data_IF_475746225986
#
_entry.id   IF_475746225986
#
_cell.length_a   1.000
_cell.length_b   1.000
_cell.length_c   1.000
_cell.angle_alpha   90.00
_cell.angle_beta   90.00
_cell.angle_gamma   90.00
#
_symmetry.space_group_name_H-M   'P 1'
#
loop_
_entity.id
_entity.type
_entity.pdbx_description
1 polymer ?
#
# COMPACT_ATOMS: atom_id res chain seq x y z
N UNK A 1 31.08 -7.74 -24.67
CA UNK A 1 30.25 -8.12 -25.29
C UNK A 1 29.98 -7.60 -26.63
N UNK A 2 29.41 -8.33 -27.56
CA UNK A 2 29.49 -7.08 -28.58
C UNK A 2 28.35 -6.30 -28.89
N UNK A 3 28.49 -5.87 -29.41
CA UNK A 3 26.89 -4.88 -30.17
C UNK A 3 25.44 -5.32 -30.20
N UNK A 4 25.92 -6.28 -31.54
CA UNK A 4 25.10 -7.57 -31.93
C UNK A 4 23.97 -8.53 -30.77
N UNK A 5 25.28 -8.76 -30.21
CA UNK A 5 25.06 -10.11 -28.79
C UNK A 5 24.06 -9.47 -28.19
N UNK A 6 23.90 -7.86 -27.58
CA UNK A 6 23.76 -6.95 -26.66
C UNK A 6 21.89 -6.97 -27.15
N UNK A 7 21.92 -6.58 -28.79
CA UNK A 7 20.90 -6.46 -29.23
C UNK A 7 19.63 -8.24 -29.51
N UNK A 8 20.43 -8.73 -29.79
CA UNK A 8 19.81 -10.45 -29.54
C UNK A 8 19.05 -10.66 -28.15
N UNK A 9 19.97 -9.94 -27.52
CA UNK A 9 19.22 -10.55 -25.64
C UNK A 9 18.15 -9.27 -25.92
N UNK A 10 18.24 -7.79 -26.20
CA UNK A 10 16.83 -7.19 -26.11
C UNK A 10 15.92 -8.10 -26.78
N UNK A 11 15.92 -8.56 -27.87
CA UNK A 11 15.09 -9.22 -28.61
C UNK A 11 14.32 -10.65 -27.93
N UNK A 12 15.29 -11.18 -27.43
CA UNK A 12 14.82 -12.83 -26.78
C UNK A 12 13.68 -12.69 -26.27
N UNK A 13 12.56 -13.40 -26.72
CA UNK A 13 11.04 -13.63 -25.95
C UNK A 13 11.81 -14.45 -24.99
N UNK A 14 10.98 -15.07 -23.76
CA UNK A 14 10.78 -15.86 -22.58
C UNK A 14 10.81 -17.20 -23.34
N UNK A 15 9.99 -17.32 -24.65
CA UNK A 15 9.86 -18.37 -25.26
C UNK A 15 10.99 -19.01 -26.10
N UNK A 16 12.05 -17.97 -26.21
CA UNK A 16 12.89 -18.49 -26.69
C UNK A 16 14.26 -18.74 -25.64
N UNK A 17 14.00 -19.07 -24.55
CA UNK A 17 14.67 -19.54 -23.24
C UNK A 17 15.11 -20.69 -23.67
N UNK A 18 16.64 -21.05 -23.63
CA UNK A 18 16.75 -22.61 -23.60
C UNK A 18 17.05 -23.58 -22.59
N UNK A 19 16.25 -22.64 -21.07
CA UNK A 19 16.14 -23.60 -19.97
C UNK A 19 14.35 -24.08 -20.59
N UNK A 20 13.65 -23.69 -21.27
CA UNK A 20 12.66 -24.50 -21.69
C UNK A 20 12.84 -25.61 -21.85
N UNK A 21 14.04 -25.82 -22.72
CA UNK A 21 14.53 -27.33 -23.63
C UNK A 21 15.38 -28.03 -23.12
N UNK A 22 15.76 -27.61 -22.08
CA UNK A 22 16.46 -28.32 -21.08
C UNK A 22 16.36 -29.03 -19.81
N UNK A 23 16.31 -30.20 -19.83
CA UNK A 23 16.08 -30.99 -18.82
C UNK A 23 16.92 -30.98 -17.81
N UNK A 24 17.79 -30.36 -17.55
CA UNK A 24 18.88 -30.67 -16.58
C UNK A 24 18.68 -29.36 -15.92
N UNK A 25 18.39 -28.72 -15.30
CA UNK A 25 18.23 -27.64 -14.56
C UNK A 25 16.46 -26.72 -14.58
N UNK A 26 15.70 -27.92 -13.80
CA UNK A 26 14.08 -27.37 -13.79
C UNK A 26 14.04 -26.65 -12.36
N UNK A 27 13.61 -25.60 -13.51
CA UNK A 27 12.98 -24.22 -11.91
C UNK A 27 12.19 -24.81 -10.99
N UNK A 28 12.43 -24.98 -9.68
CA UNK A 28 11.34 -25.67 -8.72
C UNK A 28 11.77 -24.71 -7.37
N UNK A 29 10.40 -24.50 -6.94
CA UNK A 29 10.51 -23.65 -5.31
C UNK A 29 10.42 -24.80 -4.53
N UNK A 30 10.24 -25.75 -4.07
CA UNK A 30 10.34 -27.04 -3.30
C UNK A 30 10.86 -28.07 -3.50
N UNK A 31 11.85 -28.47 -4.59
CA UNK A 31 12.35 -29.36 -4.86
C UNK A 31 13.49 -28.72 -5.39
N UNK A 32 14.87 -29.29 -5.40
CA UNK A 32 15.75 -28.92 -5.84
C UNK A 32 16.20 -30.00 -7.34
N UNK A 33 16.94 -28.44 -7.88
CA UNK A 33 16.49 -28.63 -9.75
C UNK A 33 17.21 -30.20 -10.17
N UNK A 34 17.60 -31.02 -9.64
CA UNK A 34 17.92 -32.32 -10.23
C UNK A 34 16.52 -33.20 -9.94
N UNK A 35 16.20 -32.88 -8.81
CA UNK A 35 14.94 -33.56 -8.42
C UNK A 35 13.67 -33.22 -8.87
N UNK A 36 13.86 -31.85 -9.18
CA UNK A 36 12.21 -31.15 -9.98
C UNK A 36 12.25 -31.67 -11.43
N UNK A 37 13.37 -31.78 -12.14
CA UNK A 37 13.44 -32.71 -13.36
C UNK A 37 13.20 -34.03 -13.57
N UNK A 38 13.07 -34.63 -12.73
CA UNK A 38 12.62 -36.30 -12.36
C UNK A 38 11.07 -36.27 -12.30
N UNK A 39 10.56 -35.16 -11.49
CA UNK A 39 8.83 -35.02 -11.43
C UNK A 39 8.40 -35.12 -12.53
N UNK A 40 7.43 -36.02 -12.50
CA UNK A 40 6.44 -35.70 -13.93
C UNK A 40 5.09 -34.74 -13.94
N UNK A 41 4.84 -34.34 -14.65
CA UNK A 41 3.48 -33.64 -14.92
C UNK A 41 2.39 -33.74 -13.99
N UNK A 42 1.66 -35.09 -14.08
CA UNK A 42 0.87 -35.46 -13.42
C UNK A 42 0.88 -35.16 -11.61
N UNK A 43 2.45 -35.25 -11.46
CA UNK A 43 2.90 -35.18 -10.09
C UNK A 43 2.68 -34.12 -9.71
N UNK A 44 3.63 -32.86 -10.25
CA UNK A 44 3.05 -31.63 -9.58
C UNK A 44 2.10 -30.61 -10.32
N UNK A 45 1.10 -31.40 -10.96
CA UNK A 45 -0.29 -31.25 -10.68
C UNK A 45 -1.28 -31.63 -9.62
N UNK A 46 -0.91 -32.83 -9.50
CA UNK A 46 -1.58 -33.23 -7.78
C UNK A 46 -0.71 -32.61 -6.43
N UNK A 47 0.35 -32.28 -6.65
CA UNK A 47 0.43 -31.20 -5.78
C UNK A 47 0.13 -29.71 -5.70
N UNK A 48 0.16 -29.09 -6.88
CA UNK A 48 -1.26 -28.11 -7.07
C UNK A 48 -2.43 -28.24 -6.41
N UNK A 49 -3.15 -29.05 -6.87
CA UNK A 49 -4.62 -29.40 -6.72
C UNK A 49 -4.69 -29.64 -5.40
N UNK A 50 -3.81 -29.68 -4.49
CA UNK A 50 -3.85 -30.63 -3.22
C UNK A 50 -3.71 -29.52 -2.17
N UNK A 51 -2.68 -28.13 -2.68
CA UNK A 51 -1.98 -26.88 -2.40
C UNK A 51 -3.59 -26.33 -2.51
N UNK A 52 -4.38 -26.40 -3.34
CA UNK A 52 -5.32 -25.37 -3.45
C UNK A 52 -6.47 -26.12 -2.84
N UNK A 53 -7.13 -26.91 -2.54
CA UNK A 53 -8.14 -27.64 -1.95
C UNK A 53 -7.71 -27.24 -0.18
N UNK A 54 -6.17 -27.52 0.51
CA UNK A 54 -6.06 -26.92 1.32
C UNK A 54 -6.14 -25.39 1.58
N UNK A 55 -5.92 -24.56 0.65
CA UNK A 55 -6.15 -23.03 0.82
C UNK A 55 -7.65 -23.13 0.59
N UNK A 56 -8.47 -23.71 -0.17
CA UNK A 56 -9.76 -23.16 0.04
C UNK A 56 -10.06 -23.69 0.91
N UNK A 57 -9.56 -24.66 2.28
CA UNK A 57 -10.03 -25.07 3.22
C UNK A 57 -10.03 -23.41 4.44
N UNK A 58 -9.35 -22.82 4.22
CA UNK A 58 -8.76 -21.48 4.45
C UNK A 58 -9.66 -20.39 4.22
N UNK A 59 -9.36 -20.18 2.81
CA UNK A 59 -10.54 -18.88 1.77
C UNK A 59 -10.95 -19.63 1.10
N UNK A 60 -12.62 -20.04 0.91
CA UNK A 60 -13.41 -20.25 -0.05
C UNK A 60 -13.21 -19.17 -1.59
N UNK A 61 -12.81 -18.00 -1.33
CA UNK A 61 -12.22 -17.19 -2.90
C UNK A 61 -11.16 -18.01 -3.45
N UNK A 62 -10.32 -18.58 -2.95
CA UNK A 62 -9.43 -19.45 -4.21
C UNK A 62 -10.41 -20.40 -4.94
N UNK A 63 -11.48 -20.62 -5.33
CA UNK A 63 -12.51 -21.76 -6.06
C UNK A 63 -12.87 -21.25 -7.40
N UNK A 64 -12.57 -19.72 -7.49
CA UNK A 64 -12.56 -19.28 -8.98
C UNK A 64 -11.63 -19.40 -9.42
N UNK A 65 -10.15 -19.86 -8.99
CA UNK A 65 -8.86 -20.27 -9.68
C UNK A 65 -8.89 -21.63 -10.11
N UNK A 66 -9.92 -22.54 -9.82
CA UNK A 66 -9.62 -24.02 -10.03
C UNK A 66 -9.90 -24.49 -11.68
N UNK A 67 -11.01 -23.73 -12.00
CA UNK A 67 -11.42 -23.61 -13.46
C UNK A 67 -9.97 -22.89 -14.49
N UNK A 68 -9.40 -21.68 -14.37
CA UNK A 68 -8.43 -21.42 -15.09
C UNK A 68 -7.10 -21.52 -15.12
N UNK A 69 -6.72 -22.51 -13.48
CA UNK A 69 -5.14 -22.47 -13.35
C UNK A 69 -4.79 -23.93 -13.21
N UNK A 70 -6.09 -24.62 -12.10
CA UNK A 70 -5.88 -26.01 -11.66
C UNK A 70 -6.70 -26.90 -11.90
N UNK A 71 -7.23 -27.21 -13.30
CA UNK A 71 -8.38 -28.05 -14.68
C UNK A 71 -7.41 -28.62 -15.29
N UNK A 72 -8.13 -29.96 -15.91
CA UNK A 72 -7.30 -30.54 -16.42
C UNK A 72 -6.95 -29.96 -17.96
N UNK A 73 -7.52 -28.88 -17.95
CA UNK A 73 -7.60 -28.24 -19.56
C UNK A 73 -6.36 -27.04 -19.25
N UNK A 74 -6.35 -26.74 -18.15
CA UNK A 74 -4.95 -25.64 -17.57
C UNK A 74 -3.94 -26.46 -17.76
N UNK A 75 -3.50 -27.88 -17.27
CA UNK A 75 -2.74 -28.39 -17.02
C UNK A 75 -1.99 -29.49 -18.55
N UNK A 76 -2.70 -29.23 -19.93
CA UNK A 76 -2.46 -29.09 -21.52
C UNK A 76 -2.24 -27.75 -21.91
N UNK A 77 -2.32 -26.89 -21.14
CA UNK A 77 -2.10 -25.06 -21.41
C UNK A 77 -0.75 -25.28 -21.83
N UNK A 78 0.01 -25.12 -23.16
CA UNK A 78 1.22 -24.35 -23.45
C UNK A 78 1.73 -23.09 -23.80
N UNK A 79 2.23 -21.85 -22.58
CA UNK A 79 1.69 -20.58 -23.33
C UNK A 79 3.00 -20.40 -24.50
N UNK A 80 3.76 -21.26 -24.42
CA UNK A 80 4.43 -20.38 -25.80
C UNK A 80 3.86 -21.14 -27.22
N UNK A 81 3.05 -21.71 -27.65
CA UNK A 81 2.11 -21.52 -29.00
C UNK A 81 0.56 -20.89 -28.60
N UNK A 82 -0.05 -20.08 -27.40
CA UNK A 82 -0.90 -19.78 -27.53
C UNK A 82 -0.90 -18.31 -27.90
N UNK A 83 -2.08 -17.50 -28.23
CA UNK A 83 -2.21 -16.69 -29.06
C UNK A 83 -2.04 -15.18 -27.61
N UNK A 84 -1.59 -14.13 -28.37
CA UNK A 84 -1.08 -12.74 -27.04
C UNK A 84 -2.53 -12.63 -26.30
N UNK A 85 -3.78 -13.13 -26.65
CA UNK A 85 -4.93 -12.30 -26.23
C UNK A 85 -5.18 -13.66 -24.95
N UNK A 86 -4.95 -14.83 -25.45
CA UNK A 86 -5.13 -16.03 -24.56
C UNK A 86 -3.99 -15.86 -23.42
N UNK A 87 -2.89 -15.66 -23.55
CA UNK A 87 -1.36 -15.09 -22.78
C UNK A 87 -1.91 -14.25 -21.76
N UNK A 88 -2.80 -13.12 -22.06
CA UNK A 88 -2.77 -11.90 -21.51
C UNK A 88 -3.44 -12.14 -20.42
N UNK A 89 -5.06 -12.80 -20.91
CA UNK A 89 -6.01 -13.64 -19.54
C UNK A 89 -5.53 -14.10 -18.82
N UNK A 90 -4.32 -15.28 -18.83
CA UNK A 90 -3.77 -16.04 -18.29
C UNK A 90 -2.98 -15.45 -17.31
N UNK A 91 -2.34 -14.39 -17.73
CA UNK A 91 -1.29 -13.18 -17.30
C UNK A 91 -2.31 -12.95 -15.96
N UNK A 92 -3.78 -12.02 -16.00
CA UNK A 92 -4.38 -11.44 -15.58
C UNK A 92 -5.34 -12.25 -14.53
N UNK A 93 -5.48 -13.96 -14.77
CA UNK A 93 -5.83 -15.10 -14.02
C UNK A 93 -4.87 -15.22 -12.50
N UNK A 94 -3.42 -15.60 -13.12
CA UNK A 94 -2.00 -15.57 -12.21
C UNK A 94 -1.89 -14.33 -11.74
N UNK A 95 -2.05 -12.89 -12.04
CA UNK A 95 -1.68 -11.77 -11.09
C UNK A 95 -2.66 -11.76 -10.14
N UNK A 96 -4.15 -12.03 -10.68
CA UNK A 96 -5.26 -12.43 -9.41
C UNK A 96 -4.55 -13.28 -8.72
N UNK A 97 -4.97 -14.28 -8.62
CA UNK A 97 -4.34 -15.88 -8.10
C UNK A 97 -2.86 -15.84 -6.98
N UNK A 98 -1.73 -14.70 -7.69
CA UNK A 98 -0.78 -14.39 -6.65
C UNK A 98 -1.14 -13.07 -5.86
N UNK A 99 -1.99 -12.14 -5.83
CA UNK A 99 -2.36 -11.50 -5.11
C UNK A 99 -3.14 -12.14 -3.96
N UNK A 100 -4.37 -13.13 -4.30
CA UNK A 100 -5.11 -13.79 -3.14
C UNK A 100 -4.03 -14.51 -2.07
N UNK A 101 -3.02 -15.10 -3.02
CA UNK A 101 -1.83 -16.29 -2.58
C UNK A 101 -0.90 -15.04 -1.19
N UNK A 102 -0.55 -14.21 -1.25
CA UNK A 102 0.18 -13.57 -0.50
C UNK A 102 0.10 -13.51 0.86
N UNK A 103 -1.34 -12.97 1.08
CA UNK A 103 -1.49 -13.29 2.90
C UNK A 103 -1.18 -14.83 3.01
N UNK A 104 -1.07 -15.67 2.64
CA UNK A 104 -0.80 -17.46 2.75
C UNK A 104 0.57 -17.51 2.40
N UNK A 105 1.35 -16.96 2.00
CA UNK A 105 2.62 -17.53 1.22
C UNK A 105 3.46 -17.91 2.06
N UNK A 106 3.54 -18.12 3.23
CA UNK A 106 4.00 -18.90 4.40
C UNK A 106 3.96 -20.26 4.75
N UNK A 107 2.68 -20.74 4.39
CA UNK A 107 1.77 -21.23 4.54
C UNK A 107 2.43 -22.94 3.19
N UNK A 108 2.82 -24.23 3.13
CA UNK A 108 2.56 -24.77 2.39
C UNK A 108 1.51 -25.31 1.66
N UNK A 109 0.64 -24.91 1.86
CA UNK A 109 -0.38 -25.24 0.45
C UNK A 109 -0.25 -24.20 -0.69
N UNK A 110 0.34 -23.20 0.44
CA UNK A 110 0.59 -21.70 -0.82
C UNK A 110 1.76 -22.15 -1.76
N UNK A 111 2.90 -22.71 -1.26
CA UNK A 111 3.92 -23.11 -1.83
C UNK A 111 3.49 -23.98 -2.68
N UNK A 112 3.01 -25.45 -2.33
CA UNK A 112 2.33 -25.90 -3.87
C UNK A 112 1.63 -25.76 -4.71
N UNK A 113 0.80 -24.49 -4.58
CA UNK A 113 0.38 -24.30 -5.95
C UNK A 113 1.34 -23.25 -6.35
N UNK A 114 2.50 -22.46 -5.84
CA UNK A 114 3.11 -22.06 -6.91
C UNK A 114 4.30 -22.83 -7.71
N UNK A 115 4.85 -23.91 -6.98
CA UNK A 115 5.04 -24.88 -7.53
C UNK A 115 4.99 -25.63 -8.91
N UNK A 116 3.12 -25.56 -8.91
CA UNK A 116 2.79 -25.77 -9.85
C UNK A 116 2.47 -24.85 -11.37
N UNK A 117 2.35 -23.29 -10.35
CA UNK A 117 2.13 -22.10 -11.69
C UNK A 117 3.82 -22.09 -12.49
N UNK A 118 5.27 -22.33 -11.45
CA UNK A 118 5.95 -22.14 -11.69
C UNK A 118 6.19 -23.11 -12.96
N UNK A 119 5.94 -24.56 -12.64
CA UNK A 119 6.23 -25.54 -13.39
C UNK A 119 5.62 -25.50 -14.53
N UNK A 120 4.38 -25.00 -15.34
CA UNK A 120 3.34 -24.78 -15.87
C UNK A 120 3.14 -24.02 -17.10
N UNK A 121 3.38 -22.97 -15.78
CA UNK A 121 2.87 -21.36 -16.69
C UNK A 121 4.55 -20.48 -16.57
N UNK A 122 5.30 -20.91 -16.32
CA UNK A 122 6.93 -20.64 -16.11
C UNK A 122 6.43 -19.10 -15.30
N UNK A 123 5.78 -18.54 -14.39
CA UNK A 123 5.49 -17.43 -13.95
C UNK A 123 6.77 -16.47 -13.53
N UNK A 124 8.23 -17.17 -13.08
CA UNK A 124 9.33 -16.81 -13.26
C UNK A 124 9.71 -16.13 -13.95
N UNK A 125 9.67 -16.55 -15.49
CA UNK A 125 10.05 -16.00 -16.08
C UNK A 125 9.24 -14.63 -17.31
N UNK A 126 7.22 -14.99 -16.66
CA UNK A 126 6.56 -14.56 -17.60
C UNK A 126 5.94 -13.35 -16.80
N UNK A 127 5.65 -13.83 -15.62
CA UNK A 127 5.16 -13.05 -14.09
C UNK A 127 5.56 -12.09 -13.74
N UNK A 128 7.31 -11.85 -13.24
CA UNK A 128 8.21 -11.25 -12.66
C UNK A 128 7.81 -10.65 -11.56
N UNK A 129 6.96 -9.41 -11.94
CA UNK A 129 6.39 -8.41 -10.89
C UNK A 129 5.21 -8.43 -10.28
N UNK A 130 4.21 -9.66 -11.13
CA UNK A 130 3.35 -10.25 -10.23
C UNK A 130 3.94 -11.24 -8.78
N UNK A 131 4.88 -11.83 -9.40
CA UNK A 131 5.62 -13.12 -8.20
C UNK A 131 6.03 -12.29 -6.87
N UNK A 132 6.84 -11.50 -7.50
CA UNK A 132 7.84 -10.42 -6.57
C UNK A 132 6.41 -9.73 -5.90
N UNK A 133 6.07 -9.12 -6.37
CA UNK A 133 4.40 -8.49 -5.88
C UNK A 133 4.05 -9.42 -4.57
N UNK A 134 3.60 -10.79 -4.84
CA UNK A 134 3.18 -11.04 -4.08
C UNK A 134 3.81 -11.88 -2.75
N UNK A 135 5.53 -12.11 -2.53
CA UNK A 135 6.04 -12.54 -2.01
C UNK A 135 7.34 -10.97 -1.39
N UNK A 136 7.37 -10.15 -1.63
CA UNK A 136 8.24 -9.08 -1.16
C UNK A 136 7.67 -8.85 0.07
N UNK A 137 6.37 -8.72 0.66
CA UNK A 137 5.93 -8.24 2.03
C UNK A 137 6.98 -9.13 3.54
N UNK A 138 7.24 -10.59 2.68
CA UNK A 138 8.55 -11.66 3.49
C UNK A 138 9.14 -11.71 3.31
N UNK A 139 10.38 -10.46 2.49
CA UNK A 139 11.43 -10.11 2.19
C UNK A 139 12.20 -11.10 2.98
N UNK A 140 12.33 -10.48 4.20
CA UNK A 140 13.21 -11.18 5.19
C UNK A 140 13.05 -13.02 5.90
N UNK A 141 12.19 -13.55 4.69
CA UNK A 141 12.67 -15.51 5.25
C UNK A 141 13.05 -16.12 4.14
N UNK A 142 13.54 -16.65 4.42
CA UNK A 142 14.58 -18.30 3.39
C UNK A 142 13.51 -18.31 2.17
N UNK A 143 12.31 -18.33 2.22
CA UNK A 143 11.44 -19.03 1.40
C UNK A 143 11.08 -17.66 0.11
N UNK A 144 11.28 -16.48 0.28
CA UNK A 144 11.76 -15.30 -0.73
C UNK A 144 12.95 -15.29 -1.47
N UNK A 145 13.97 -15.55 -0.64
CA UNK A 145 14.89 -15.96 -1.13
C UNK A 145 15.07 -16.87 -2.15
N UNK A 146 14.44 -18.08 -2.15
CA UNK A 146 14.43 -19.18 -2.90
C UNK A 146 13.35 -19.01 -4.19
N UNK A 147 12.71 -17.92 -4.13
CA UNK A 147 11.61 -17.39 -5.25
C UNK A 147 12.69 -16.22 -5.74
N UNK A 148 13.14 -15.65 -5.40
CA UNK A 148 13.93 -14.64 -6.03
C UNK A 148 15.63 -15.47 -6.75
N UNK A 149 15.67 -16.56 -6.07
CA UNK A 149 16.60 -17.43 -6.96
C UNK A 149 16.20 -18.22 -8.27
N UNK A 150 14.89 -18.24 -8.64
CA UNK A 150 14.22 -18.20 -9.76
C UNK A 150 14.36 -17.72 -10.53
N UNK A 151 14.32 -16.25 -10.56
CA UNK A 151 14.05 -15.36 -11.56
C UNK A 151 15.60 -15.26 -12.59
N UNK A 152 15.04 -14.83 -13.76
CA UNK A 152 16.04 -14.58 -14.51
C UNK A 152 16.56 -13.09 -14.99
N UNK A 153 17.92 -12.91 -13.50
CA UNK A 153 18.30 -11.80 -13.26
C UNK A 153 19.85 -11.62 -14.38
N UNK A 154 19.53 -11.51 -15.27
CA UNK A 154 20.92 -12.10 -16.05
C UNK A 154 21.71 -10.50 -16.84
N UNK A 155 20.99 -9.33 -16.15
CA UNK A 155 21.83 -8.04 -16.60
C UNK A 155 21.57 -7.01 -15.97
N UNK A 156 22.53 -5.84 -16.17
CA UNK A 156 21.91 -4.58 -15.44
C UNK A 156 21.15 -3.77 -15.25
N UNK A 157 20.26 -4.05 -16.52
CA UNK A 157 19.18 -3.12 -17.20
C UNK A 157 17.69 -4.07 -16.98
N UNK A 158 17.78 -5.15 -15.59
CA UNK A 158 16.70 -6.14 -15.53
C UNK A 158 16.34 -4.91 -14.46
N UNK A 159 14.64 -4.66 -14.26
CA UNK A 159 14.11 -4.12 -13.46
C UNK A 159 14.35 -4.60 -11.80
N UNK A 160 14.63 -6.11 -12.15
CA UNK A 160 15.06 -6.54 -10.68
C UNK A 160 16.18 -6.88 -10.52
N UNK A 161 17.18 -5.66 -10.77
CA UNK A 161 19.06 -5.97 -10.87
C UNK A 161 19.18 -5.95 -9.59
N UNK A 162 18.89 -4.68 -8.87
CA UNK A 162 18.56 -4.42 -7.64
C UNK A 162 19.08 -5.74 -6.69
N UNK A 163 17.98 -7.18 -7.24
CA UNK A 163 17.76 -8.06 -6.24
C UNK A 163 18.79 -9.59 -6.08
N UNK A 164 19.55 -9.06 -7.70
CA UNK A 164 20.93 -10.06 -7.65
C UNK A 164 21.60 -10.46 -6.38
N UNK A 165 22.03 -9.44 -5.71
CA UNK A 165 23.06 -10.05 -4.32
C UNK A 165 21.93 -11.19 -3.63
N UNK A 166 20.79 -10.64 -3.12
CA UNK A 166 19.84 -11.49 -2.93
C UNK A 166 20.33 -13.25 -3.32
N UNK A 167 20.02 -12.94 -4.55
CA UNK A 167 19.91 -14.46 -5.57
C UNK A 167 21.18 -14.92 -5.41
N UNK A 168 22.42 -14.54 -5.46
CA UNK A 168 23.64 -15.06 -5.63
C UNK A 168 24.44 -15.39 -4.10
N UNK A 169 24.17 -14.61 -2.74
CA UNK A 169 24.54 -14.92 -1.65
C UNK A 169 23.18 -15.93 -0.17
N UNK A 170 21.89 -15.97 -1.27
CA UNK A 170 21.08 -16.72 -0.73
C UNK A 170 20.58 -16.29 1.06
N UNK A 171 21.44 -14.96 1.29
CA UNK A 171 20.84 -14.39 2.09
C UNK A 171 19.32 -13.67 2.27
N UNK A 172 18.50 -13.81 3.11
CA UNK A 172 16.99 -12.88 2.88
C UNK A 172 17.59 -11.26 2.96
N UNK A 173 16.63 -10.83 2.21
CA UNK A 173 16.94 -9.44 2.17
C UNK A 173 16.87 -8.21 3.40
N UNK A 174 17.66 -7.59 3.71
CA UNK A 174 17.95 -6.67 5.04
C UNK A 174 17.13 -5.56 4.59
N UNK A 175 16.28 -5.35 5.82
CA UNK A 175 15.03 -3.97 5.59
C UNK A 175 15.74 -2.62 5.40
N UNK A 176 16.78 -2.37 5.60
CA UNK A 176 17.61 -0.93 5.27
C UNK A 176 18.11 -1.16 3.76
N UNK A 177 18.50 -1.92 2.50
CA UNK A 177 18.85 -2.51 1.82
C UNK A 177 17.28 -2.07 0.57
N UNK A 178 15.93 -2.55 1.50
CA UNK A 178 15.21 -2.60 0.70
C UNK A 178 14.40 -0.97 0.87
N UNK A 179 14.86 -0.51 2.12
CA UNK A 179 14.16 1.21 2.02
C UNK A 179 14.76 1.90 1.19
N UNK A 180 16.66 1.71 1.18
CA UNK A 180 17.77 2.30 0.61
C UNK A 180 17.12 2.32 -1.01
N UNK A 181 16.81 1.19 -1.31
CA UNK A 181 15.82 1.02 -2.82
C UNK A 181 14.84 2.02 -2.69
N UNK A 182 13.64 1.99 -2.20
CA UNK A 182 12.54 2.57 -2.08
C UNK A 182 12.48 3.93 -2.09
N UNK A 183 13.32 4.70 -1.76
CA UNK A 183 13.85 6.49 -1.51
C UNK A 183 14.73 6.67 -3.09
N UNK A 184 15.64 5.62 -3.73
CA UNK A 184 16.58 6.14 -4.42
C UNK A 184 15.47 5.53 -6.00
N UNK A 185 14.51 4.96 -5.93
CA UNK A 185 14.22 4.30 -7.50
C UNK A 185 12.70 4.72 -6.81
N UNK A 186 12.16 5.51 -8.10
CA UNK A 186 10.71 6.15 -7.91
C UNK A 186 9.69 4.82 -8.99
N UNK A 187 10.35 4.28 -9.78
CA UNK A 187 9.06 3.20 -9.97
C UNK A 187 9.09 1.96 -9.21
N UNK A 188 10.42 1.59 -8.25
CA UNK A 188 10.11 0.53 -6.96
C UNK A 188 9.17 1.10 -6.33
N UNK A 189 8.98 2.65 -5.95
CA UNK A 189 8.42 3.83 -4.57
C UNK A 189 6.59 3.11 -5.23
N UNK A 190 6.61 3.56 -6.46
CA UNK A 190 5.49 3.23 -7.35
C UNK A 190 5.34 2.10 -7.45
N UNK A 191 5.62 1.25 -7.75
CA UNK A 191 5.18 -0.71 -7.69
C UNK A 191 4.98 -0.64 -5.92
N UNK A 192 5.09 -0.47 -5.08
CA UNK A 192 5.15 -0.85 -3.84
C UNK A 192 3.19 -0.17 -3.95
N UNK A 193 3.46 1.28 -3.73
CA UNK A 193 2.29 2.10 -3.82
C UNK A 193 0.92 1.12 -4.83
N UNK A 194 1.56 1.08 -5.94
CA UNK A 194 0.37 0.37 -7.01
C UNK A 194 0.24 -1.23 -6.36
N UNK A 195 0.47 -1.93 -5.62
CA UNK A 195 0.69 -3.40 -5.09
C UNK A 195 -0.50 -3.52 -4.28
N UNK A 196 -0.10 -1.94 -3.42
CA UNK A 196 -1.47 -2.03 -2.35
C UNK A 196 -3.02 -1.64 -2.68
N UNK A 197 -2.46 -0.79 -3.61
CA UNK A 197 -4.13 -0.31 -4.17
C UNK A 197 -4.86 -1.36 -5.33
N UNK A 198 -3.68 -2.06 -5.95
CA UNK A 198 -4.64 -3.16 -6.38
C UNK A 198 -4.76 -4.22 -5.90
N UNK A 199 -4.20 -4.66 -4.70
CA UNK A 199 -4.63 -5.71 -3.45
C UNK A 199 -6.00 -5.24 -2.70
N UNK A 200 -5.90 -4.16 -2.79
CA UNK A 200 -7.28 -3.36 -2.03
C UNK A 200 -8.62 -3.57 -2.95
N UNK A 201 -8.40 -3.75 -4.21
CA UNK A 201 -9.32 -3.87 -5.00
C UNK A 201 -9.92 -4.96 -4.75
N UNK A 202 -8.70 -5.87 -5.24
CA UNK A 202 -8.98 -7.10 -5.30
C UNK A 202 -9.81 -7.90 -4.14
N UNK A 203 -9.27 -6.80 -2.88
CA UNK A 203 -10.44 -7.88 -2.04
C UNK A 203 -11.78 -6.59 -1.61
N UNK A 204 -11.94 -5.94 -2.23
CA UNK A 204 -12.73 -4.74 -2.34
C UNK A 204 -13.94 -5.97 -1.28
N UNK A 205 -14.38 -7.06 -2.71
CA UNK A 205 -15.78 -7.56 -2.12
C UNK A 205 -15.44 -8.77 -1.03
N UNK A 206 -14.68 -9.71 -0.42
CA UNK A 206 -13.90 -10.40 0.13
C UNK A 206 -14.77 -9.95 2.00
N UNK A 207 -15.38 -10.56 2.50
CA UNK A 207 -15.47 -10.79 4.14
C UNK A 207 -13.78 -11.00 4.48
N UNK A 208 -13.53 -10.06 5.08
CA UNK A 208 -12.32 -10.27 6.38
C UNK A 208 -11.10 -9.61 5.91
N UNK A 209 -11.33 -8.86 4.28
CA UNK A 209 -9.99 -8.13 3.51
C UNK A 209 -8.82 -7.59 4.76
N UNK A 210 -9.43 -7.26 5.54
CA UNK A 210 -8.25 -6.08 6.68
C UNK A 210 -7.86 -6.94 7.24
N UNK A 211 -8.23 -8.47 7.84
CA UNK A 211 -7.30 -9.23 8.40
C UNK A 211 -5.80 -9.61 7.41
N UNK A 212 -6.50 -10.15 5.58
CA UNK A 212 -5.76 -10.97 4.76
C UNK A 212 -4.53 -9.68 4.49
N UNK A 213 -4.92 -8.31 4.31
CA UNK A 213 -4.23 -7.38 4.06
C UNK A 213 -3.21 -6.51 5.07
N UNK A 214 -3.30 -7.38 6.08
CA UNK A 214 -2.30 -6.94 7.27
C UNK A 214 -0.90 -6.69 7.13
N UNK A 215 0.02 -7.73 6.53
CA UNK A 215 0.93 -7.67 6.22
C UNK A 215 1.55 -7.14 5.42
N UNK A 216 0.80 -6.96 3.97
CA UNK A 216 0.95 -6.30 3.28
C UNK A 216 1.05 -4.93 3.30
N UNK A 217 -0.07 -4.27 3.95
CA UNK A 217 -0.25 -2.65 4.92
C UNK A 217 0.64 -2.61 5.55
N UNK A 218 1.12 -3.49 6.34
CA UNK A 218 2.30 -3.01 7.54
C UNK A 218 3.70 -3.25 6.86
N UNK A 219 3.98 -4.00 5.47
CA UNK A 219 4.77 -3.82 4.90
C UNK A 219 4.67 -2.02 4.09
N UNK A 220 3.66 -2.21 3.61
CA UNK A 220 3.46 -0.61 2.71
C UNK A 220 3.88 0.54 3.83
N UNK A 221 2.75 0.41 5.42
CA UNK A 221 3.54 1.72 5.69
C UNK A 221 4.84 1.64 6.99
N UNK A 222 5.62 0.76 6.34
CA UNK A 222 7.03 1.04 7.35
C UNK A 222 8.03 0.83 6.27
N UNK A 223 7.56 0.58 4.83
CA UNK A 223 8.70 0.51 3.76
C UNK A 223 8.31 2.09 3.35
N UNK A 224 7.40 2.81 3.13
CA UNK A 224 7.02 3.88 2.32
C UNK A 224 7.24 4.98 3.74
N UNK A 225 7.60 4.53 5.10
CA UNK A 225 7.87 5.68 6.26
C UNK A 225 9.02 5.78 6.26
N UNK A 226 9.94 4.24 6.35
CA UNK A 226 11.09 4.34 6.52
C UNK A 226 12.11 5.09 5.75
N UNK A 227 11.18 5.23 4.23
CA UNK A 227 12.07 5.74 2.98
C UNK A 227 12.38 7.00 3.18
N UNK A 228 11.15 7.75 3.19
CA UNK A 228 10.37 9.02 3.66
C UNK A 228 11.42 9.80 4.58
N UNK A 229 11.56 8.93 5.95
CA UNK A 229 12.75 9.43 7.10
C UNK A 229 14.15 9.23 6.60
N UNK A 230 14.67 8.04 5.90
CA UNK A 230 15.99 7.57 5.59
C UNK A 230 16.46 8.71 4.38
N UNK A 231 15.23 9.18 3.68
CA UNK A 231 15.34 10.17 2.11
C UNK A 231 16.46 11.69 3.36
N UNK A 232 17.48 12.34 2.66
CA UNK A 232 17.84 13.59 2.85
C UNK A 232 17.25 14.63 2.53
N UNK A 233 16.79 14.64 1.07
CA UNK A 233 15.96 15.65 0.46
C UNK A 233 15.03 15.07 -0.19
N UNK A 234 13.74 15.24 -0.01
CA UNK A 234 12.51 14.63 -1.05
C UNK A 234 12.39 15.63 -1.60
N UNK A 235 12.68 15.61 -2.88
CA UNK A 235 12.09 16.40 -4.65
C UNK A 235 10.79 16.17 -4.70
N UNK A 236 10.13 17.57 -5.31
CA UNK A 236 8.84 17.58 -5.36
C UNK A 236 8.05 16.22 -6.29
N UNK A 237 9.06 15.52 -7.03
CA UNK A 237 8.55 14.51 -8.09
C UNK A 237 8.26 13.50 -7.12
N UNK A 238 8.73 13.40 -5.66
CA UNK A 238 8.35 12.08 -4.80
C UNK A 238 6.69 12.04 -4.31
N UNK A 239 6.82 13.76 -4.05
CA UNK A 239 5.47 14.11 -3.41
C UNK A 239 4.19 13.96 -4.09
N UNK A 240 4.64 14.47 -5.52
CA UNK A 240 3.84 14.31 -6.62
C UNK A 240 3.48 12.68 -7.07
N UNK A 241 4.52 11.92 -6.64
CA UNK A 241 4.35 10.47 -7.16
C UNK A 241 3.43 9.65 -5.87
N UNK A 242 3.20 10.30 -4.56
CA UNK A 242 2.72 9.68 -3.93
C UNK A 242 1.61 10.24 -3.59
N UNK A 243 1.10 11.05 -3.85
CA UNK A 243 -0.13 11.83 -3.98
C UNK A 243 -1.44 11.18 -4.65
N UNK A 244 -1.74 10.25 -5.47
CA UNK A 244 -2.54 9.69 -6.00
C UNK A 244 -2.95 8.16 -5.12
N UNK A 245 -2.12 8.01 -4.64
CA UNK A 245 -2.06 6.86 -3.35
C UNK A 245 -2.67 7.13 -2.04
N UNK A 246 -2.33 8.93 -1.90
CA UNK A 246 -2.70 9.51 -0.50
C UNK A 246 -3.96 9.88 -0.58
N UNK A 247 -4.24 9.64 -1.57
CA UNK A 247 -5.83 10.27 -1.97
C UNK A 247 -7.06 9.13 -1.60
N UNK A 248 -5.90 8.02 -2.91
CA UNK A 248 -7.16 6.88 -2.14
C UNK A 248 -7.00 6.34 -0.78
N UNK A 249 -5.54 6.14 -0.13
CA UNK A 249 -5.91 5.71 1.35
C UNK A 249 -6.65 6.83 1.85
N UNK A 250 -6.88 8.05 2.06
CA UNK A 250 -7.89 8.97 2.86
C UNK A 250 -9.03 8.43 2.24
N UNK A 251 -9.41 7.64 1.02
CA UNK A 251 -10.87 7.66 1.05
C UNK A 251 -11.12 6.40 1.38
N UNK A 252 -10.00 5.42 1.59
CA UNK A 252 -10.46 3.89 1.89
C UNK A 252 -11.13 4.01 3.10
N UNK A 253 -12.05 2.39 3.20
CA UNK A 253 -13.01 2.09 4.62
C UNK A 253 -11.90 0.77 5.45
N UNK A 254 -10.50 0.64 4.85
CA UNK A 254 -9.93 0.11 5.61
C UNK A 254 -9.09 0.70 6.87
N UNK A 255 -9.06 0.58 7.87
CA UNK A 255 -8.20 1.04 9.02
C UNK A 255 -6.47 1.16 9.18
N UNK A 256 -6.13 -0.02 8.78
CA UNK A 256 -4.83 -0.01 8.27
C UNK A 256 -3.89 0.70 7.54
N UNK A 257 -4.74 0.77 6.15
CA UNK A 257 -4.37 1.46 4.94
C UNK A 257 -4.44 3.06 5.24
N UNK A 258 -5.95 3.34 6.03
CA UNK A 258 -6.06 4.71 6.60
C UNK A 258 -5.26 5.11 7.51
N UNK A 259 -4.41 4.56 8.46
CA UNK A 259 -3.25 4.95 9.60
C UNK A 259 -2.17 5.00 8.77
N UNK A 260 -1.78 4.50 7.79
CA UNK A 260 -0.19 3.98 7.25
C UNK A 260 -0.45 5.54 6.21
N UNK A 261 -1.61 6.01 5.35
CA UNK A 261 -1.59 6.97 5.08
C UNK A 261 -1.56 8.26 5.69
N UNK A 262 -2.23 8.31 6.78
CA UNK A 262 -1.77 9.41 8.08
C UNK A 262 -0.28 9.56 8.32
N UNK A 263 0.23 8.42 8.88
CA UNK A 263 1.85 8.11 9.09
C UNK A 263 2.23 9.19 7.89
N UNK A 264 2.36 8.87 6.44
CA UNK A 264 2.82 9.03 4.97
C UNK A 264 2.58 10.85 5.32
N UNK A 265 1.87 10.85 5.50
CA UNK A 265 1.39 12.56 5.48
C UNK A 265 1.81 13.28 6.42
N UNK A 266 2.03 12.84 7.61
CA UNK A 266 2.74 13.41 8.66
C UNK A 266 4.19 13.55 8.48
N UNK A 267 5.12 12.62 7.77
CA UNK A 267 6.31 12.37 7.39
C UNK A 267 6.37 13.46 5.78
N UNK A 268 6.10 13.27 4.91
CA UNK A 268 5.99 14.58 3.84
C UNK A 268 5.93 16.21 5.10
N UNK A 269 4.71 16.38 5.44
CA UNK A 269 4.39 17.12 6.51
C UNK A 269 5.83 17.74 6.60
N UNK A 270 6.90 16.93 7.85
CA UNK A 270 7.88 17.39 8.29
C UNK A 270 8.94 17.76 7.59
N UNK A 271 9.09 16.82 6.40
CA UNK A 271 10.02 17.11 5.22
C UNK A 271 10.19 17.58 4.50
N UNK A 272 8.84 18.76 3.76
CA UNK A 272 8.42 18.89 2.67
C UNK A 272 8.03 20.10 2.81
N UNK A 273 7.96 21.55 2.71
CA UNK A 273 7.30 22.91 2.45
C UNK A 273 6.25 22.54 1.18
N UNK A 274 5.07 22.87 1.24
CA UNK A 274 4.42 22.10 0.41
C UNK A 274 3.24 23.92 0.12
N UNK A 275 3.12 23.41 -1.16
CA UNK A 275 1.85 25.13 -1.17
C UNK A 275 0.79 24.83 -0.89
N UNK A 276 0.39 25.98 -0.28
CA UNK A 276 -0.87 26.55 0.39
C UNK A 276 -2.56 25.53 0.11
N UNK A 277 -2.24 25.66 -1.22
CA UNK A 277 -3.21 25.44 -2.32
C UNK A 277 -3.15 23.61 -1.93
N UNK A 278 -2.32 22.93 -1.60
CA UNK A 278 -1.98 21.32 -1.43
C UNK A 278 -2.18 20.93 -0.51
N UNK A 279 -1.72 21.61 0.75
CA UNK A 279 -2.05 21.84 2.43
C UNK A 279 -3.19 21.75 2.47
N UNK A 280 -4.06 22.54 2.40
CA UNK A 280 -5.70 23.05 1.96
C UNK A 280 -6.61 21.74 1.61
N UNK A 281 -6.08 21.48 0.47
CA UNK A 281 -6.63 20.25 -0.19
C UNK A 281 -6.55 18.83 0.92
N UNK A 282 -5.65 18.83 1.25
CA UNK A 282 -5.46 17.52 2.22
C UNK A 282 -6.11 17.76 3.48
N UNK A 283 -5.91 18.69 4.76
CA UNK A 283 -6.88 18.61 4.96
C UNK A 283 -8.22 19.16 5.21
N UNK A 284 -8.82 19.41 3.70
CA UNK A 284 -9.71 19.10 3.98
C UNK A 284 -10.42 17.90 3.58
N UNK A 285 -9.46 17.01 3.05
CA UNK A 285 -9.81 15.91 3.02
C UNK A 285 -9.71 14.97 4.21
N UNK A 286 -8.85 15.15 4.81
CA UNK A 286 -8.30 14.63 6.25
C UNK A 286 -10.15 14.68 7.44
N UNK A 287 -10.42 16.44 7.10
CA UNK A 287 -11.34 16.63 8.01
C UNK A 287 -12.77 15.71 7.80
N UNK A 288 -13.07 15.43 6.47
CA UNK A 288 -14.28 15.03 5.53
C UNK A 288 -13.91 13.78 5.54
N UNK A 289 -13.02 12.96 5.64
CA UNK A 289 -13.09 12.03 5.92
C UNK A 289 -12.59 11.31 7.54
N UNK A 290 -12.75 12.46 8.00
CA UNK A 290 -12.22 11.60 9.60
C UNK A 290 -13.16 10.58 10.13
N UNK A 291 -14.57 10.94 10.63
CA UNK A 291 -15.86 10.05 10.75
C UNK A 291 -15.83 8.96 10.47
N UNK A 292 -15.27 8.43 9.06
CA UNK A 292 -15.71 7.40 8.34
C UNK A 292 -15.14 6.30 9.24
N UNK A 293 -14.04 6.32 10.31
CA UNK A 293 -13.15 5.09 10.85
C UNK A 293 -13.51 5.92 12.00
N UNK A 294 -14.30 5.50 13.04
CA UNK A 294 -14.21 5.70 14.02
C UNK A 294 -12.86 5.80 15.17
N UNK A 295 -12.47 3.84 15.00
CA UNK A 295 -11.03 4.30 15.42
C UNK A 295 -10.49 4.75 15.32
N UNK A 296 -9.85 5.55 14.55
CA UNK A 296 -8.86 6.63 13.96
C UNK A 296 -9.20 7.75 13.70
N UNK A 297 -9.92 8.65 14.36
CA UNK A 297 -10.40 9.57 14.62
C UNK A 297 -9.24 10.61 15.71
N UNK A 298 -8.84 9.94 16.44
CA UNK A 298 -7.81 10.79 17.43
C UNK A 298 -6.39 10.46 16.59
N UNK A 299 -6.00 9.56 15.68
CA UNK A 299 -4.97 9.61 14.58
C UNK A 299 -5.12 10.61 13.50
N UNK A 300 -6.74 10.47 12.67
CA UNK A 300 -6.72 11.55 11.88
C UNK A 300 -6.61 13.12 12.67
N UNK A 301 -7.12 13.14 14.23
CA UNK A 301 -7.01 14.73 13.65
C UNK A 301 -5.29 14.87 14.39
N UNK A 302 -4.58 14.04 15.00
CA UNK A 302 -2.91 13.85 15.21
C UNK A 302 -2.74 14.77 14.00
N UNK A 303 -2.69 13.78 12.69
CA UNK A 303 -2.17 14.10 11.47
C UNK A 303 -2.42 15.59 10.92
N UNK A 304 -3.86 16.07 11.33
CA UNK A 304 -4.31 17.17 10.93
C UNK A 304 -3.13 18.26 11.53
N UNK A 305 -3.56 18.27 12.91
CA UNK A 305 -2.61 19.02 13.87
C UNK A 305 -0.92 19.02 13.17
N UNK A 306 -0.31 17.77 12.96
CA UNK A 306 0.73 18.06 12.48
C UNK A 306 0.80 18.46 10.84
N UNK A 307 0.02 18.05 10.02
CA UNK A 307 -0.20 18.89 8.90
C UNK A 307 0.15 20.37 9.00
N UNK A 308 -1.23 21.13 9.85
CA UNK A 308 -0.87 22.48 9.82
C UNK A 308 0.13 23.08 10.99
N UNK A 309 0.95 22.24 11.92
CA UNK A 309 2.07 22.83 12.86
C UNK A 309 3.28 23.29 11.81
N UNK A 310 3.49 22.23 10.81
CA UNK A 310 4.78 22.13 10.05
C UNK A 310 4.21 22.94 8.94
N UNK A 311 3.24 22.86 8.09
CA UNK A 311 2.91 23.81 7.00
C UNK A 311 2.25 25.32 7.19
N UNK A 312 1.84 25.88 8.54
CA UNK A 312 1.51 26.80 8.83
C UNK A 312 0.55 27.89 7.77
N UNK A 313 -0.55 26.70 7.15
CA UNK A 313 -0.95 27.64 6.11
C UNK A 313 -1.51 28.77 6.60
N UNK A 314 -1.84 29.53 5.68
CA UNK A 314 -2.66 30.90 5.92
C UNK A 314 -3.81 31.27 5.75
N UNK A 315 -4.97 29.55 5.62
CA UNK A 315 -6.27 29.99 5.72
C UNK A 315 -6.56 28.33 5.42
N UNK A 316 -7.57 27.60 5.92
CA UNK A 316 -7.96 26.43 5.45
C UNK A 316 -9.14 26.44 4.37
N UNK A 317 -9.61 27.87 4.35
CA UNK A 317 -11.48 28.21 4.17
C UNK A 317 -12.16 27.86 5.03
N UNK A 318 -13.70 28.02 4.91
CA UNK A 318 -14.94 27.75 5.30
C UNK A 318 -15.39 26.46 5.66
N UNK A 319 -15.08 25.94 4.29
CA UNK A 319 -15.86 24.50 3.73
C UNK A 319 -15.18 23.18 4.90
N UNK A 320 -14.31 23.32 5.22
CA UNK A 320 -14.16 22.34 6.05
C UNK A 320 -14.53 22.20 7.59
N UNK A 321 -14.87 23.86 8.30
CA UNK A 321 -15.18 23.50 9.32
C UNK A 321 -16.28 23.13 9.91
N UNK A 322 -17.51 23.02 9.04
CA UNK A 322 -18.71 22.24 9.68
C UNK A 322 -18.65 20.37 9.72
N UNK A 323 -17.50 19.97 9.37
CA UNK A 323 -17.11 18.59 9.19
C UNK A 323 -16.66 18.49 10.43
N UNK A 324 -15.15 19.30 10.40
CA UNK A 324 -14.93 19.47 11.74
C UNK A 324 -15.59 19.50 13.44
N UNK A 325 -16.53 20.41 12.98
CA UNK A 325 -17.65 20.66 14.48
C UNK A 325 -18.35 19.47 14.32
N UNK A 326 -18.57 18.54 13.53
CA UNK A 326 -19.70 17.11 13.65
C UNK A 326 -18.85 16.12 13.84
N UNK A 327 -17.38 16.49 14.15
CA UNK A 327 -16.87 14.79 14.80
C UNK A 327 -17.10 14.50 16.55
N UNK A 328 -17.42 13.69 16.63
CA UNK A 328 -17.82 12.95 17.85
C UNK A 328 -16.62 13.39 18.72
N UNK A 329 -16.91 13.23 20.23
CA UNK A 329 -16.23 13.92 20.91
C UNK A 329 -15.28 14.61 21.14
N UNK A 330 -15.29 15.44 20.15
CA UNK A 330 -14.05 16.31 19.36
C UNK A 330 -13.45 16.40 21.40
N UNK A 331 -14.50 17.24 22.06
CA UNK A 331 -13.36 18.32 22.56
C UNK A 331 -12.70 17.19 23.40
N UNK A 332 -13.32 15.88 23.88
CA UNK A 332 -12.28 15.20 24.63
C UNK A 332 -11.04 14.59 24.04
N UNK A 333 -11.27 14.22 22.90
CA UNK A 333 -9.95 13.85 21.77
C UNK A 333 -9.36 14.91 22.25
N UNK A 334 -9.36 16.28 21.97
CA UNK A 334 -8.62 17.49 21.73
C UNK A 334 -8.05 17.51 22.97
N UNK A 335 -8.74 17.46 24.29
CA UNK A 335 -8.21 17.54 25.63
C UNK A 335 -7.42 16.71 26.01
N UNK A 336 -7.20 14.98 25.50
CA UNK A 336 -6.40 13.87 25.51
C UNK A 336 -5.00 14.15 24.48
N UNK A 337 -5.59 15.01 23.20
CA UNK A 337 -4.26 15.39 22.58
C UNK A 337 -3.78 16.15 23.15
N UNK A 338 -3.68 16.68 24.06
CA UNK A 338 -3.32 18.61 24.13
C UNK A 338 -2.59 18.15 25.63
N UNK A 339 -2.93 16.97 26.14
CA UNK A 339 -2.08 16.67 27.12
C UNK A 339 -0.34 16.18 26.94
N UNK A 340 -0.45 15.92 25.94
CA UNK A 340 0.94 15.45 24.94
C UNK A 340 1.68 16.22 23.88
N UNK A 341 0.58 16.86 23.23
CA UNK A 341 0.97 17.39 22.05
C UNK A 341 0.37 19.01 21.79
N UNK A 342 1.00 19.47 21.24
CA UNK A 342 0.37 21.11 20.97
C UNK A 342 -0.42 20.89 20.05
N UNK A 343 -2.01 21.27 20.17
CA UNK A 343 -2.96 21.74 19.91
C UNK A 343 -3.21 22.99 19.04
N UNK A 344 -2.56 24.10 19.40
CA UNK A 344 -2.42 25.31 18.62
C UNK A 344 -2.95 25.47 17.46
N UNK A 345 -2.42 24.76 16.67
CA UNK A 345 -2.79 25.10 15.20
C UNK A 345 -4.13 24.52 14.37
N UNK A 346 -4.32 23.65 15.06
CA UNK A 346 -5.89 23.45 14.87
C UNK A 346 -6.77 24.52 15.63
N UNK A 347 -6.96 25.36 16.86
CA UNK A 347 -7.39 25.89 17.37
C UNK A 347 -7.16 26.88 16.45
N UNK A 348 -6.16 27.85 16.12
CA UNK A 348 -6.17 28.53 15.47
C UNK A 348 -6.96 28.97 14.31
N UNK A 349 -7.14 27.74 13.92
CA UNK A 349 -8.27 27.79 12.57
C UNK A 349 -9.63 27.62 13.24
N UNK A 350 -10.01 26.72 14.08
CA UNK A 350 -11.36 26.90 14.94
C UNK A 350 -11.45 27.84 15.22
N UNK A 351 -10.85 28.57 15.95
CA UNK A 351 -11.51 29.25 17.06
C UNK A 351 -11.73 30.66 16.08
N UNK A 352 -11.64 31.47 15.19
CA UNK A 352 -12.15 32.48 14.57
C UNK A 352 -13.64 32.07 13.51
N UNK A 353 -13.97 30.77 13.45
CA UNK A 353 -14.89 30.38 12.56
C UNK A 353 -15.97 30.37 13.88
N UNK A 354 -15.63 29.82 15.15
CA UNK A 354 -16.80 30.14 16.09
C UNK A 354 -17.11 31.08 16.51
N UNK A 355 -16.12 31.48 16.79
CA UNK A 355 -16.57 33.58 17.43
C UNK A 355 -17.17 34.36 16.19
N UNK A 356 -17.45 34.07 15.23
CA UNK A 356 -17.54 34.69 13.81
C UNK A 356 -18.86 34.11 13.76
N UNK A 357 -19.15 32.84 14.24
CA UNK A 357 -20.91 32.14 14.11
C UNK A 357 -21.35 32.38 15.12
N UNK A 358 -20.96 32.91 16.01
CA UNK A 358 -21.37 33.67 17.26
C UNK A 358 -21.80 34.65 17.32
N UNK A 359 -21.38 35.58 16.62
CA UNK A 359 -20.99 37.34 16.48
C UNK A 359 -22.80 36.98 15.39
N UNK A 360 -22.55 36.33 14.23
CA UNK A 360 -23.76 36.12 13.67
C UNK A 360 -25.09 36.00 13.86
N UNK A 361 -25.28 34.88 14.84
CA UNK A 361 -25.89 34.45 15.11
C UNK A 361 -26.44 35.69 16.56
N UNK A 362 -25.95 36.61 17.30
CA UNK A 362 -26.33 37.43 17.71
C UNK A 362 -27.12 38.65 17.08
N UNK A 363 -26.16 38.87 16.36
CA UNK A 363 -26.85 40.00 15.16
C UNK A 363 -27.83 39.46 13.88
N UNK A 364 -28.34 38.28 14.33
CA UNK A 364 -29.35 37.91 13.41
C UNK A 364 -29.01 37.77 11.72
N UNK A 365 -28.08 37.69 10.91
CA UNK A 365 -27.40 37.25 10.01
C UNK A 365 -27.65 35.76 9.24
N UNK A 366 -28.01 34.55 10.20
CA UNK A 366 -27.59 33.80 9.96
C UNK A 366 -28.87 32.72 10.25
N UNK A 367 -28.89 31.61 8.65
CA UNK A 367 -30.50 30.84 8.49
C UNK A 367 -30.64 29.63 8.66
N UNK A 368 -29.49 29.32 9.96
CA UNK A 368 -29.46 27.66 10.22
C UNK A 368 -29.08 27.63 11.38
N UNK A 369 -30.68 27.95 12.06
CA UNK A 369 -30.36 28.00 14.02
C UNK A 369 -29.88 26.52 14.60
N UNK A 370 -29.71 25.57 14.14
CA UNK A 370 -28.93 23.78 14.69
C UNK A 370 -27.69 24.24 14.95
N UNK A 371 -27.01 24.20 13.86
CA UNK A 371 -25.66 24.56 13.38
C UNK A 371 -25.11 25.54 14.63
N UNK A 372 -25.72 26.52 14.64
CA UNK A 372 -25.26 27.98 15.64
C UNK A 372 -25.32 27.14 17.37
N UNK A 373 -26.35 26.51 17.71
CA UNK A 373 -26.04 25.53 18.98
C UNK A 373 -24.84 25.11 19.47
N UNK A 374 -24.58 23.90 18.04
CA UNK A 374 -23.62 23.35 18.44
C UNK A 374 -22.08 23.59 18.24
N UNK A 375 -21.81 25.06 17.84
CA UNK A 375 -20.56 25.97 17.46
C UNK A 375 -20.79 26.69 19.00
N UNK A 376 -21.99 27.23 19.44
CA UNK A 376 -21.90 27.78 20.86
C UNK A 376 -21.21 26.44 22.13
N UNK A 377 -21.88 25.51 21.93
CA UNK A 377 -21.41 24.45 22.99
C UNK A 377 -19.96 23.83 22.52
N UNK A 378 -19.55 24.03 21.43
CA UNK A 378 -18.08 23.74 20.98
C UNK A 378 -17.06 24.83 21.69
N UNK A 379 -17.31 26.05 21.52
CA UNK A 379 -16.64 27.27 21.78
C UNK A 379 -16.30 26.71 23.54
N UNK A 380 -17.68 27.49 24.20
CA UNK A 380 -17.80 27.22 25.60
C UNK A 380 -17.19 26.06 26.47
N UNK A 381 -17.06 24.78 25.44
CA UNK A 381 -16.10 23.71 26.05
C UNK A 381 -14.93 23.63 25.82
N UNK A 382 -14.65 24.30 24.68
CA UNK A 382 -13.25 24.90 24.39
C UNK A 382 -12.37 25.58 25.37
N UNK A 383 -13.17 26.70 25.59
CA UNK A 383 -12.62 27.55 26.71
C UNK A 383 -12.68 27.06 28.24
N UNK A 384 -13.43 25.98 28.36
CA UNK A 384 -13.69 25.46 29.52
C UNK A 384 -12.80 24.08 30.00
N UNK A 385 -12.25 23.41 28.95
CA UNK A 385 -11.60 22.18 29.72
C UNK A 385 -10.14 22.22 28.57
N UNK A 386 -10.17 22.95 27.84
CA UNK A 386 -8.86 23.52 26.97
C UNK A 386 -7.82 24.27 27.00
N UNK A 387 -6.81 24.54 27.39
CA UNK A 387 -5.80 25.21 28.12
C UNK A 387 -5.42 26.25 26.86
N UNK A 388 -6.10 27.30 26.95
CA UNK A 388 -5.28 28.37 25.55
C UNK A 388 -3.92 28.79 25.83
N UNK A 389 -3.08 28.43 24.97
CA UNK A 389 -1.78 28.38 24.88
C UNK A 389 -1.34 29.39 23.90
N UNK A 390 -0.13 29.79 23.55
CA UNK A 390 0.28 30.65 22.31
C UNK A 390 -0.36 31.61 21.75
N UNK A 391 -0.78 32.41 22.56
CA UNK A 391 -1.41 33.79 21.99
C UNK A 391 -3.12 33.11 21.44
N UNK A 392 -3.41 32.32 21.48
CA UNK A 392 -4.88 32.11 21.68
C UNK A 392 -6.02 32.82 21.74
N UNK A 393 -5.57 33.16 22.89
CA UNK A 393 -6.57 34.20 23.84
C UNK A 393 -6.97 35.68 22.71
N UNK A 394 -5.94 36.07 21.94
CA UNK A 394 -6.19 37.17 21.35
C UNK A 394 -7.43 37.04 19.99
N UNK A 395 -7.30 35.45 19.73
CA UNK A 395 -8.15 35.42 19.02
C UNK A 395 -9.66 35.31 19.09
N UNK A 396 -9.86 35.38 20.57
CA UNK A 396 -11.09 35.61 20.99
C UNK A 396 -11.59 37.16 21.15
N UNK A 397 -10.54 37.78 21.44
CA UNK A 397 -10.77 39.38 21.22
C UNK A 397 -10.76 40.28 20.26
N UNK A 398 -11.31 39.94 18.63
CA UNK A 398 -11.39 40.36 17.28
C UNK A 398 -13.04 40.44 16.94
#
# INVERSE_FOLDING_TARGET
MTSLAQQLQRLALPQSDSSLLSRDEVASLLFDPKEAGTIDRDTLFAIGCTGLEELLGIDPSFERFEAPLFSQLAKTLERSVQTKAVNKQLDENISLFLIHLSPYFLLKPAQKCLEWLIHRFHIHLYNQDSLIACVLPYHETRIFVRVIQLLKINNSKHKWFWLLPVKRSGVPLAKGTLVTHCYKDLGFMDFICSLVTKSVKAFAECPGSSTQLRVLLSFYASTIVSALVAAEDLSDNIVAKLFPYIQKGLKSSLPDYRAATYMIICQISVKVTMEDTFVNSLASQIIRTLIRIPSLIKDGLSCLIVLLQRQKPESLGKKPFPHLCNVPDLITLLHGISETYDISPLLRYMLPHLVVSMINQVTGEETEEMDGQIYRRLLEAILTNIPLKNSLDRLLAG
#
